data_IF_662743704242
#
_entry.id   IF_662743704242
#
_cell.length_a   1.000
_cell.length_b   1.000
_cell.length_c   1.000
_cell.angle_alpha   90.00
_cell.angle_beta   90.00
_cell.angle_gamma   90.00
#
_symmetry.space_group_name_H-M   'P 1'
#
loop_
_entity.id
_entity.type
_entity.pdbx_description
1 polymer ?
#
# COMPACT_ATOMS: atom_id res chain seq x y z
N UNK A 1 -24.75 14.16 -13.07
CA UNK A 1 -24.28 13.07 -13.47
C UNK A 1 -25.43 11.61 -13.90
N UNK A 2 -25.91 11.28 -14.80
CA UNK A 2 -27.00 10.26 -14.96
C UNK A 2 -26.34 9.08 -15.14
N UNK A 3 -25.85 8.51 -13.60
CA UNK A 3 -25.14 7.40 -13.66
C UNK A 3 -24.99 6.76 -15.22
N UNK A 4 -23.70 7.35 -15.77
CA UNK A 4 -23.55 7.01 -17.47
C UNK A 4 -22.13 6.09 -16.78
N UNK A 5 -22.39 5.11 -16.83
CA UNK A 5 -20.63 4.24 -17.37
C UNK A 5 -19.76 4.31 -17.70
N UNK A 6 -19.00 5.38 -16.81
CA UNK A 6 -17.30 5.52 -17.31
C UNK A 6 -16.25 4.52 -18.39
N UNK A 7 -16.22 3.46 -17.43
CA UNK A 7 -15.52 2.50 -17.64
C UNK A 7 -15.60 1.40 -16.77
N UNK A 8 -14.98 -0.04 -17.22
CA UNK A 8 -15.20 -0.99 -16.79
C UNK A 8 -13.92 -1.09 -16.11
N UNK A 9 -14.01 -1.27 -14.39
CA UNK A 9 -12.99 -1.75 -13.75
C UNK A 9 -12.11 -2.55 -14.09
N UNK A 10 -11.89 -3.77 -15.24
CA UNK A 10 -10.92 -4.59 -15.71
C UNK A 10 -10.18 -3.84 -16.54
N UNK A 11 -10.46 -2.82 -16.75
CA UNK A 11 -9.42 -2.00 -17.74
C UNK A 11 -8.88 -0.89 -16.88
N UNK A 12 -8.48 -0.95 -15.39
CA UNK A 12 -7.68 0.00 -14.63
C UNK A 12 -6.69 -1.54 -14.90
N UNK A 13 -5.05 -1.00 -15.09
CA UNK A 13 -3.69 -1.60 -14.41
C UNK A 13 -3.88 -1.69 -13.27
N UNK A 14 -4.28 -0.76 -12.10
CA UNK A 14 -3.81 -0.73 -11.40
C UNK A 14 -5.39 -1.32 -10.24
N UNK A 15 -5.08 -2.40 -9.08
CA UNK A 15 -5.84 -3.10 -8.76
C UNK A 15 -6.46 -2.81 -7.08
N UNK A 16 -7.05 -3.37 -7.11
CA UNK A 16 -7.63 -2.75 -5.36
C UNK A 16 -8.86 -1.61 -5.41
N UNK A 17 -10.00 -1.58 -4.40
CA UNK A 17 -11.14 -0.88 -4.22
C UNK A 17 -10.90 0.29 -3.86
N UNK A 18 -9.69 0.45 -3.43
CA UNK A 18 -9.04 2.00 -2.85
C UNK A 18 -8.46 2.32 -3.99
N UNK A 19 -7.69 2.01 -5.22
CA UNK A 19 -7.20 2.84 -6.70
C UNK A 19 -8.40 2.91 -7.04
N UNK A 20 -9.61 2.14 -7.16
CA UNK A 20 -11.06 2.84 -7.86
C UNK A 20 -11.64 4.14 -7.42
N UNK A 21 -11.29 4.29 -6.17
CA UNK A 21 -12.12 5.24 -5.08
C UNK A 21 -10.54 6.71 -5.72
N UNK A 22 -9.60 6.45 -5.84
CA UNK A 22 -8.64 7.01 -6.34
C UNK A 22 -8.32 7.60 -7.64
N UNK A 23 -9.43 6.63 -8.65
CA UNK A 23 -9.57 6.72 -9.86
C UNK A 23 -10.52 7.60 -10.09
N UNK A 24 -11.83 7.41 -9.30
CA UNK A 24 -13.07 8.41 -9.25
C UNK A 24 -12.95 9.31 -8.68
N UNK A 25 -11.81 9.95 -7.70
CA UNK A 25 -11.96 10.90 -7.31
C UNK A 25 -11.23 11.86 -7.87
N UNK A 26 -9.71 11.57 -9.16
CA UNK A 26 -9.08 11.90 -10.22
C UNK A 26 -10.67 12.44 -11.01
N UNK A 27 -11.07 11.41 -11.79
CA UNK A 27 -12.00 11.69 -13.23
C UNK A 27 -12.40 13.02 -12.34
N UNK A 28 -13.52 12.91 -10.44
CA UNK A 28 -13.87 13.75 -10.04
C UNK A 28 -13.23 15.34 -10.37
N UNK A 29 -12.06 15.43 -9.89
CA UNK A 29 -11.41 16.48 -10.21
C UNK A 29 -11.04 17.10 -11.13
N UNK A 30 -10.53 16.34 -12.51
CA UNK A 30 -10.64 17.01 -13.69
C UNK A 30 -11.80 17.44 -14.30
N UNK A 31 -12.93 16.72 -14.05
CA UNK A 31 -14.15 17.13 -14.38
C UNK A 31 -14.35 18.72 -13.75
N UNK A 32 -14.50 18.43 -12.76
CA UNK A 32 -14.90 20.56 -12.66
C UNK A 32 -13.48 20.87 -12.76
N UNK A 33 -12.54 20.77 -12.96
CA UNK A 33 -11.04 21.27 -13.69
C UNK A 33 -11.33 21.99 -15.13
N UNK A 34 -12.84 21.47 -16.04
CA UNK A 34 -13.01 21.18 -17.41
C UNK A 34 -11.88 20.62 -18.22
N UNK A 35 -11.41 19.55 -17.93
CA UNK A 35 -10.77 18.74 -18.53
C UNK A 35 -11.88 17.60 -19.23
N UNK A 36 -11.90 16.97 -20.43
CA UNK A 36 -12.73 16.58 -21.00
C UNK A 36 -12.39 14.83 -20.58
N UNK A 37 -13.88 14.40 -20.61
CA UNK A 37 -13.72 13.03 -19.77
C UNK A 37 -13.13 11.71 -20.61
N UNK A 38 -12.82 11.91 -22.11
CA UNK A 38 -12.32 10.87 -22.67
C UNK A 38 -10.78 10.89 -22.64
N UNK A 39 -10.08 12.12 -22.62
CA UNK A 39 -8.88 11.87 -22.69
C UNK A 39 -8.27 11.15 -21.24
N UNK A 40 -9.30 11.59 -20.26
CA UNK A 40 -9.30 11.50 -18.64
C UNK A 40 -8.94 9.69 -18.69
N UNK A 41 -9.79 9.19 -19.38
CA UNK A 41 -10.29 7.58 -18.99
C UNK A 41 -9.17 6.82 -19.79
N UNK A 42 -8.24 7.76 -20.76
CA UNK A 42 -7.29 7.19 -21.47
C UNK A 42 -6.49 6.97 -20.67
N UNK A 43 -6.06 8.35 -20.10
CA UNK A 43 -5.10 8.28 -19.28
C UNK A 43 -4.91 7.28 -17.77
N UNK A 44 -6.30 6.82 -17.49
CA UNK A 44 -6.31 5.80 -16.74
C UNK A 44 -6.09 4.14 -17.00
N UNK A 45 -6.32 4.13 -18.37
CA UNK A 45 -6.13 3.03 -19.08
C UNK A 45 -4.67 2.76 -19.00
N UNK A 46 -4.05 3.44 -19.46
CA UNK A 46 -2.48 3.90 -19.31
C UNK A 46 -1.59 3.77 -17.96
N UNK A 47 -2.77 4.20 -17.01
CA UNK A 47 -1.66 4.88 -15.84
C UNK A 47 -1.38 2.84 -14.94
N UNK A 48 -0.32 2.77 -14.98
CA UNK A 48 0.67 1.75 -14.72
C UNK A 48 0.79 1.59 -12.65
N UNK A 49 0.28 2.71 -12.25
CA UNK A 49 0.50 2.82 -10.80
C UNK A 49 2.17 4.16 -11.01
N UNK A 50 2.58 4.59 -9.79
CA UNK A 50 3.49 5.09 -9.20
C UNK A 50 4.43 4.02 -8.47
N UNK A 51 5.79 4.44 -9.27
CA UNK A 51 7.12 4.00 -8.85
C UNK A 51 7.07 3.56 -7.31
N UNK A 52 7.45 2.98 -6.27
CA UNK A 52 7.52 2.35 -4.51
C UNK A 52 5.96 2.40 -4.37
N UNK A 53 5.41 1.70 -4.77
CA UNK A 53 3.84 1.38 -4.31
C UNK A 53 3.38 -0.28 -4.56
N UNK A 54 3.96 -0.79 -3.50
CA UNK A 54 3.62 -2.01 -4.04
C UNK A 54 4.87 -2.77 -5.02
N UNK A 55 5.36 -2.31 -5.45
CA UNK A 55 6.27 -2.77 -6.55
C UNK A 55 6.97 -3.67 -6.13
N UNK A 56 6.70 -4.63 -7.22
CA UNK A 56 7.95 -5.85 -7.68
C UNK A 56 9.49 -5.49 -7.83
N UNK A 57 10.36 -5.95 -6.69
CA UNK A 57 11.72 -5.30 -7.19
C UNK A 57 12.24 -6.53 -7.80
N UNK A 58 12.75 -7.93 -7.30
CA UNK A 58 13.01 -8.69 -7.79
C UNK A 58 12.24 -10.18 -6.99
N UNK A 59 13.00 -11.48 -7.35
CA UNK A 59 12.98 -12.24 -6.77
C UNK A 59 14.44 -12.93 -6.20
N UNK A 60 14.85 -13.46 -5.11
CA UNK A 60 15.75 -13.85 -4.73
C UNK A 60 15.91 -14.66 -3.83
N UNK A 61 16.54 -16.07 -3.86
CA UNK A 61 16.55 -17.27 -2.93
C UNK A 61 15.15 -17.43 -2.76
N UNK A 62 13.95 -17.26 -3.94
CA UNK A 62 12.73 -18.30 -4.33
C UNK A 62 11.64 -16.63 -2.99
N UNK A 63 12.45 -15.48 -2.72
CA UNK A 63 11.26 -14.79 -2.26
C UNK A 63 11.43 -13.99 -2.99
N UNK A 64 10.07 -13.26 -2.48
CA UNK A 64 9.72 -12.02 -3.60
C UNK A 64 9.93 -10.61 -2.63
N UNK A 65 10.67 -9.57 -3.29
CA UNK A 65 10.93 -7.91 -2.66
C UNK A 65 9.89 -7.52 -3.45
N UNK A 66 9.70 -6.45 -2.66
CA UNK A 66 8.52 -5.44 -3.08
C UNK A 66 8.94 -4.33 -2.20
N UNK A 67 8.87 -3.06 -3.22
CA UNK A 67 9.30 -1.71 -2.91
C UNK A 67 8.34 -1.33 -2.60
N UNK A 68 7.48 -0.67 -1.44
CA UNK A 68 6.32 0.28 -0.66
C UNK A 68 7.05 1.53 0.00
N UNK A 69 7.92 2.28 -0.39
CA UNK A 69 8.86 3.04 0.49
C UNK A 69 7.99 4.56 0.20
N UNK A 70 6.85 4.45 -0.41
CA UNK A 70 5.88 5.67 -0.51
C UNK A 70 4.79 5.56 0.64
N UNK A 71 4.58 4.48 1.14
CA UNK A 71 3.66 4.10 2.50
C UNK A 71 3.95 4.89 3.70
N UNK A 72 3.79 6.30 3.64
CA UNK A 72 4.69 7.07 4.78
C UNK A 72 3.20 7.56 5.94
N UNK A 73 2.53 6.85 5.91
CA UNK A 73 0.99 6.34 6.73
C UNK A 73 0.92 5.56 7.08
N UNK A 74 0.05 5.44 7.80
CA UNK A 74 -0.41 4.43 8.54
C UNK A 74 -1.91 3.64 7.50
N UNK A 75 -2.51 3.94 7.12
CA UNK A 75 -3.16 3.93 6.06
C UNK A 75 -3.32 3.42 4.78
N UNK A 76 -1.97 3.61 4.56
CA UNK A 76 -0.81 3.60 3.17
C UNK A 76 -0.67 2.23 3.11
N UNK A 77 0.95 1.86 4.48
CA UNK A 77 0.83 0.29 4.83
C UNK A 77 -0.28 -0.41 5.09
N UNK A 78 -1.20 -0.08 5.99
CA UNK A 78 -2.67 -0.99 6.03
C UNK A 78 -2.63 -1.71 4.40
N UNK A 79 -2.87 -0.48 3.36
CA UNK A 79 -3.27 -1.04 1.82
C UNK A 79 -2.23 -1.51 1.20
N UNK A 80 -1.40 -1.73 1.65
CA UNK A 80 -0.27 -2.38 1.38
C UNK A 80 0.06 -3.87 1.98
N UNK A 81 -0.62 -4.14 3.31
CA UNK A 81 -0.23 -5.62 4.04
C UNK A 81 -1.39 -6.03 3.32
N UNK A 82 -2.33 -5.74 3.18
CA UNK A 82 -3.86 -6.38 3.28
C UNK A 82 -3.65 -6.47 1.54
N UNK A 83 -3.63 -6.20 0.90
CA UNK A 83 -3.65 -6.37 -0.87
C UNK A 83 -2.08 -7.10 -1.09
N UNK A 84 -1.13 -6.83 -0.36
CA UNK A 84 -0.09 -7.92 -1.10
C UNK A 84 -0.32 -9.07 -0.60
N UNK A 85 -0.97 -9.15 1.08
CA UNK A 85 -0.81 -10.19 1.87
C UNK A 85 -1.95 -11.21 1.31
N UNK A 86 -3.27 -10.84 0.68
CA UNK A 86 -3.92 -11.55 0.08
C UNK A 86 -3.87 -11.91 -1.50
N UNK A 87 -2.79 -11.41 -2.01
CA UNK A 87 -2.63 -11.89 -3.26
C UNK A 87 -1.18 -12.67 -3.06
N UNK A 88 -0.77 -13.08 -2.64
CA UNK A 88 0.71 -13.91 -2.35
C UNK A 88 -0.13 -14.97 -1.54
N UNK A 89 1.01 -16.53 -1.85
CA UNK A 89 1.16 -17.71 -1.65
C UNK A 89 1.75 -17.64 -0.55
N UNK A 90 1.60 -17.50 1.00
CA UNK A 90 2.58 -17.11 2.11
C UNK A 90 2.31 -16.02 3.22
N UNK A 91 3.76 -15.77 3.79
CA UNK A 91 3.31 -14.05 4.55
C UNK A 91 4.83 -13.60 4.56
N UNK A 92 4.35 -12.41 4.63
CA UNK A 92 5.37 -11.33 4.91
C UNK A 92 6.16 -11.26 5.54
N UNK A 93 7.18 -10.50 5.55
CA UNK A 93 8.30 -9.89 5.96
C UNK A 93 8.21 -8.07 5.91
N UNK A 94 7.71 -7.82 6.91
CA UNK A 94 7.77 -6.51 6.49
C UNK A 94 8.97 -5.74 7.30
N UNK A 95 9.21 -4.44 6.78
CA UNK A 95 10.41 -3.56 6.90
C UNK A 95 9.54 -2.32 7.43
N UNK A 96 9.45 -2.02 8.41
CA UNK A 96 8.32 -0.72 8.75
C UNK A 96 9.25 0.14 9.87
N UNK A 97 8.85 1.02 9.60
CA UNK A 97 9.91 2.33 10.32
C UNK A 97 10.03 3.68 10.36
N UNK A 98 10.98 4.40 10.83
CA UNK A 98 10.72 5.92 10.49
C UNK A 98 10.01 7.23 11.54
N UNK A 99 9.40 8.20 11.00
CA UNK A 99 8.74 8.80 11.80
C UNK A 99 7.45 9.39 11.23
N UNK A 100 6.76 8.55 12.32
CA UNK A 100 5.37 8.57 12.10
C UNK A 100 4.49 9.68 12.66
N UNK A 101 5.09 10.81 12.87
CA UNK A 101 4.31 11.86 13.43
C UNK A 101 3.08 11.80 13.86
N UNK A 102 3.17 11.10 15.00
CA UNK A 102 1.90 10.69 15.77
C UNK A 102 0.93 10.09 15.63
N UNK A 103 0.99 9.31 14.65
CA UNK A 103 0.08 8.47 13.79
C UNK A 103 -0.20 7.22 14.80
N UNK A 104 -1.36 6.47 14.95
CA UNK A 104 -1.68 5.83 15.77
C UNK A 104 -1.70 4.52 15.19
N UNK A 105 -0.78 3.69 15.29
CA UNK A 105 0.01 2.38 14.76
C UNK A 105 -1.12 1.03 15.11
N UNK A 106 -2.51 1.24 16.34
CA UNK A 106 -3.20 0.28 16.56
C UNK A 106 -3.45 -0.78 15.43
N UNK A 107 -4.10 0.20 14.62
CA UNK A 107 -4.58 -0.34 13.49
C UNK A 107 -3.99 -1.41 12.27
N UNK A 108 -2.60 -1.38 12.84
CA UNK A 108 -1.93 -2.25 11.98
C UNK A 108 -1.97 -3.77 12.34
N UNK A 109 -1.79 -3.95 14.01
CA UNK A 109 -2.04 -4.94 14.54
C UNK A 109 -2.67 -6.24 14.32
N UNK A 110 -4.23 -6.27 13.49
CA UNK A 110 -4.54 -7.45 13.39
C UNK A 110 -3.78 -7.79 11.78
N UNK A 111 -4.00 -6.58 11.14
CA UNK A 111 -3.31 -6.92 9.58
C UNK A 111 -2.12 -7.60 9.41
N UNK A 112 -1.36 -7.24 10.69
CA UNK A 112 0.11 -7.57 10.55
C UNK A 112 -0.11 -9.14 11.34
N UNK A 113 -0.55 -9.47 11.97
CA UNK A 113 -0.93 -11.02 13.19
C UNK A 113 -1.78 -11.46 11.71
N UNK A 114 -2.37 -11.07 11.09
CA UNK A 114 -3.02 -12.22 9.98
C UNK A 114 -1.88 -12.66 8.33
N UNK A 115 -1.29 -11.14 8.16
CA UNK A 115 0.07 -11.21 6.56
C UNK A 115 1.08 -11.50 6.95
N UNK A 116 1.65 -11.04 8.30
CA UNK A 116 3.23 -11.15 8.47
C UNK A 116 3.76 -12.23 9.26
N UNK A 117 4.45 -12.75 8.67
CA UNK A 117 5.81 -13.82 9.77
C UNK A 117 6.35 -13.36 10.80
N UNK A 118 7.18 -11.92 9.97
CA UNK A 118 7.71 -11.35 10.83
C UNK A 118 7.67 -9.93 10.71
N UNK A 119 8.29 -9.09 11.48
CA UNK A 119 8.26 -7.32 11.34
C UNK A 119 9.97 -7.29 11.67
N UNK A 120 10.49 -6.51 10.80
CA UNK A 120 12.17 -5.70 10.88
C UNK A 120 11.62 -4.06 10.99
N UNK A 121 12.14 -4.16 12.58
CA UNK A 121 11.40 -2.52 12.79
C UNK A 121 12.69 -1.81 13.13
N UNK A 122 12.72 -0.54 12.24
CA UNK A 122 13.87 0.31 12.48
C UNK A 122 12.84 2.40 12.49
N UNK A 123 14.08 2.80 12.88
CA UNK A 123 14.13 4.06 13.20
C UNK A 123 13.51 4.80 14.59
N UNK A 124 12.51 6.22 14.28
CA UNK A 124 12.40 6.47 15.54
C UNK A 124 11.19 5.85 16.25
N UNK A 125 10.33 5.86 15.45
CA UNK A 125 8.77 5.27 16.13
C UNK A 125 9.01 3.46 16.51
N UNK A 126 10.31 3.00 16.42
CA UNK A 126 10.32 1.83 15.88
C UNK A 126 9.97 1.46 17.38
N UNK A 127 10.60 1.67 18.51
CA UNK A 127 9.50 1.20 19.98
C UNK A 127 8.03 1.24 19.43
N UNK A 128 7.60 2.45 19.53
CA UNK A 128 5.64 2.65 19.45
C UNK A 128 4.99 1.73 18.38
N UNK A 129 5.96 1.30 17.60
CA UNK A 129 5.17 0.49 16.44
C UNK A 129 5.45 -1.20 17.01
N UNK A 130 6.66 -1.12 17.68
CA UNK A 130 6.33 -2.38 18.46
C UNK A 130 5.66 -2.23 19.74
N UNK A 131 5.13 -1.92 20.58
CA UNK A 131 4.39 -1.70 21.46
C UNK A 131 2.62 -1.86 20.73
N UNK A 132 2.04 -1.05 19.15
CA UNK A 132 0.91 -1.14 18.86
C UNK A 132 0.76 -2.46 18.27
N UNK A 133 1.96 -3.03 18.12
CA UNK A 133 1.46 -4.22 17.09
C UNK A 133 1.70 -6.27 18.04
N UNK A 134 2.05 -5.79 19.63
CA UNK A 134 2.01 -6.68 20.30
C UNK A 134 3.10 -7.75 20.33
N UNK A 135 3.22 -8.88 21.01
CA UNK A 135 3.66 -9.88 20.81
C UNK A 135 3.73 -11.38 19.73
N UNK A 136 2.38 -11.24 19.52
CA UNK A 136 1.53 -12.34 18.42
C UNK A 136 3.02 -12.51 17.33
N UNK A 137 3.62 -11.53 16.63
CA UNK A 137 4.32 -12.17 15.18
C UNK A 137 5.81 -11.86 16.35
N UNK A 138 6.56 -12.49 15.37
CA UNK A 138 8.07 -12.02 15.45
C UNK A 138 8.46 -10.79 14.98
N UNK A 139 9.38 -9.98 15.97
CA UNK A 139 9.53 -8.53 15.94
C UNK A 139 11.38 -8.12 15.96
N UNK A 140 11.88 -7.89 14.68
CA UNK A 140 13.29 -7.79 15.16
C UNK A 140 13.69 -6.01 14.88
N UNK A 141 14.43 -5.43 16.14
CA UNK A 141 14.79 -4.11 15.77
C UNK A 141 16.21 -3.79 14.81
N UNK A 142 15.77 -3.43 14.13
CA UNK A 142 17.56 -3.22 13.56
C UNK A 142 18.08 -1.54 13.69
N UNK A 143 19.09 -1.23 13.36
CA UNK A 143 19.39 0.32 13.33
C UNK A 143 19.71 0.62 11.68
N UNK A 144 19.92 0.00 10.79
CA UNK A 144 20.17 0.12 9.62
C UNK A 144 19.86 -1.81 8.87
N UNK A 145 20.02 -1.59 7.51
CA UNK A 145 19.36 -2.06 6.61
C UNK A 145 20.84 -2.50 5.67
N UNK A 146 21.74 -2.33 6.43
CA UNK A 146 23.11 -2.82 5.74
C UNK A 146 23.58 -3.89 6.60
#
# INVERSE_FOLDING_TARGET
FEFQTLMPVRELKIRGAHNQSNALAALALGHAAGLPMAPMLEALREFKGLAHRCQWIRQHRAVNWYDDSKATNVGAALAAIEGLGADIDGKLVLIAGGDGKGADFAALRAPVERFCRAVVLLGRDAERLADALGSEVQQVRVKTLE
#
